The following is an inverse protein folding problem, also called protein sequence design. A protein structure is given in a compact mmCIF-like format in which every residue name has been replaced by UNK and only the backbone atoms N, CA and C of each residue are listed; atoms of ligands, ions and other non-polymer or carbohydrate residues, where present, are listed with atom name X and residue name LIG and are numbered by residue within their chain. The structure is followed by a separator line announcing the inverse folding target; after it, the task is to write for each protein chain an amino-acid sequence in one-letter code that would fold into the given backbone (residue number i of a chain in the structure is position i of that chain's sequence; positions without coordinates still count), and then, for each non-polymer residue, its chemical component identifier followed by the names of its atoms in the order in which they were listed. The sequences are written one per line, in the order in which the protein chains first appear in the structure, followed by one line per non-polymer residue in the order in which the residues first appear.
data_IF_172602050823
#
_entry.id   IF_172602050823
#
_cell.length_a   1.000
_cell.length_b   1.000
_cell.length_c   1.000
_cell.angle_alpha   90.00
_cell.angle_beta   90.00
_cell.angle_gamma   90.00
#
_symmetry.space_group_name_H-M   'P 1'
#
loop_
_entity.id
_entity.type
_entity.pdbx_description
1 polymer ?
#
# COMPACT_ATOMS: atom_id res chain seq x y z
N UNK A 1 -16.74 15.95 -3.32
CA UNK A 1 -15.69 15.90 -3.98
C UNK A 1 -14.97 15.59 -2.58
N UNK A 2 -14.31 14.42 -2.59
CA UNK A 2 -13.09 14.22 -1.21
C UNK A 2 -11.88 14.85 -2.27
N UNK A 3 -11.50 15.95 -1.43
CA UNK A 3 -9.83 16.20 -1.54
C UNK A 3 -8.96 15.62 -0.51
N UNK A 4 -8.01 15.03 -1.83
CA UNK A 4 -6.97 14.24 -0.97
C UNK A 4 -5.93 15.12 -0.06
N UNK A 5 -6.07 15.58 1.17
CA UNK A 5 -5.05 16.65 1.83
C UNK A 5 -4.42 15.57 1.76
N UNK A 6 -3.34 15.52 1.57
CA UNK A 6 -1.71 15.73 2.01
C UNK A 6 -1.91 16.05 2.93
N UNK A 7 -1.48 16.04 4.46
CA UNK A 7 -1.80 16.60 5.94
C UNK A 7 -0.34 16.71 5.84
N UNK A 8 -0.37 17.98 6.05
CA UNK A 8 0.83 18.66 6.40
C UNK A 8 0.65 18.82 7.97
N UNK A 9 2.15 18.21 8.21
CA UNK A 9 2.21 17.92 9.97
C UNK A 9 1.88 19.12 10.03
N UNK A 10 1.50 19.51 11.47
CA UNK A 10 0.43 20.36 12.08
C UNK A 10 1.92 20.69 13.08
N UNK A 11 2.68 21.66 12.46
CA UNK A 11 3.77 22.93 12.76
C UNK A 11 2.81 23.79 14.34
N UNK A 12 3.48 23.09 15.57
CA UNK A 12 2.70 24.00 16.42
C UNK A 12 3.51 25.14 16.44
N UNK A 13 3.40 25.95 16.60
CA UNK A 13 3.30 27.99 16.39
C UNK A 13 4.61 28.44 17.47
N UNK A 14 5.48 28.14 17.50
CA UNK A 14 6.50 28.52 18.68
C UNK A 14 6.42 30.00 17.84
N UNK A 15 7.25 30.76 18.41
CA UNK A 15 7.46 32.38 18.25
C UNK A 15 8.06 32.67 17.02
N UNK A 16 8.39 31.70 15.75
CA UNK A 16 9.27 32.32 15.02
C UNK A 16 9.17 31.55 13.67
N UNK A 17 7.73 32.05 13.03
CA UNK A 17 6.89 31.77 11.89
C UNK A 17 6.98 33.02 11.00
N UNK A 18 8.38 33.50 11.33
CA UNK A 18 8.30 35.23 9.60
C UNK A 18 8.39 34.65 8.63
N UNK A 19 8.05 33.33 8.00
CA UNK A 19 8.52 33.10 6.23
C UNK A 19 7.29 32.85 5.31
N UNK A 20 5.84 32.28 6.03
CA UNK A 20 5.23 31.68 5.27
C UNK A 20 4.21 32.52 4.68
N UNK A 21 4.21 33.61 5.18
CA UNK A 21 2.88 34.82 4.33
C UNK A 21 3.32 35.14 2.97
N UNK A 22 4.77 35.03 2.28
CA UNK A 22 5.20 35.61 0.72
C UNK A 22 5.01 34.39 -0.02
N UNK A 23 5.05 32.95 0.52
CA UNK A 23 5.44 32.14 -0.30
C UNK A 23 3.95 31.44 -0.68
N UNK A 24 2.80 31.72 -0.11
CA UNK A 24 1.58 31.46 0.06
C UNK A 24 0.94 31.03 -1.66
N UNK A 25 1.16 32.47 -2.16
CA UNK A 25 0.25 32.32 -3.44
C UNK A 25 1.07 30.80 -4.07
N UNK A 26 2.50 31.02 -4.00
CA UNK A 26 3.36 29.83 -4.69
C UNK A 26 3.05 28.15 -4.40
N UNK A 27 2.87 28.36 -2.74
CA UNK A 27 2.72 27.03 -2.40
C UNK A 27 0.94 26.97 -3.02
N UNK A 28 -0.14 27.68 -2.98
CA UNK A 28 -1.37 27.37 -3.45
C UNK A 28 -1.07 26.78 -5.21
N UNK A 29 -0.33 27.51 -5.97
CA UNK A 29 -0.52 27.65 -7.25
C UNK A 29 0.21 26.20 -7.56
N UNK A 30 1.40 25.59 -6.81
CA UNK A 30 1.67 24.15 -6.64
C UNK A 30 0.98 23.08 -6.39
N UNK A 31 0.35 23.51 -5.05
CA UNK A 31 -0.98 22.29 -4.92
C UNK A 31 -1.68 22.30 -5.89
N UNK A 32 -2.66 23.83 -6.49
CA UNK A 32 -4.15 23.53 -7.58
C UNK A 32 -3.00 22.77 -8.40
N UNK A 33 -2.01 22.74 -9.51
CA UNK A 33 -1.40 22.24 -10.20
C UNK A 33 -1.10 20.75 -9.65
N UNK A 34 -0.47 20.06 -9.05
CA UNK A 34 -0.91 19.10 -8.49
C UNK A 34 -2.06 18.06 -8.82
N UNK A 35 -2.86 18.84 -8.14
CA UNK A 35 -4.45 18.64 -8.11
C UNK A 35 -5.22 18.26 -9.56
N UNK A 36 -4.36 19.10 -10.21
CA UNK A 36 -5.47 19.79 -11.24
C UNK A 36 -4.38 18.69 -12.63
N UNK A 37 -3.42 18.06 -12.35
CA UNK A 37 -2.59 16.97 -13.23
C UNK A 37 -2.74 15.51 -12.73
N UNK A 38 -3.01 15.54 -11.77
CA UNK A 38 -2.52 13.77 -11.06
C UNK A 38 -4.02 13.72 -9.43
N UNK A 39 -4.66 14.68 -9.57
CA UNK A 39 -6.05 14.45 -8.60
C UNK A 39 -6.64 13.39 -8.96
N UNK A 40 -6.82 12.93 -10.48
CA UNK A 40 -7.92 11.64 -10.50
C UNK A 40 -7.23 10.48 -10.46
N UNK A 41 -5.54 10.67 -10.46
CA UNK A 41 -4.49 9.45 -10.56
C UNK A 41 -4.31 9.11 -9.10
N UNK A 42 -4.09 9.93 -7.85
CA UNK A 42 -4.18 9.40 -6.52
C UNK A 42 -5.21 9.01 -6.34
N UNK A 43 -6.30 8.74 -6.68
CA UNK A 43 -7.89 8.15 -6.30
C UNK A 43 -7.81 6.99 -6.77
N UNK A 44 -7.04 6.65 -7.63
CA UNK A 44 -7.38 4.96 -8.61
C UNK A 44 -6.57 4.14 -7.29
N UNK A 45 -7.12 2.88 -6.93
CA UNK A 45 -6.72 1.66 -6.24
C UNK A 45 -5.18 1.34 -6.21
N UNK A 46 -4.75 1.48 -7.59
CA UNK A 46 -2.98 0.66 -7.53
C UNK A 46 -2.65 2.00 -7.33
N UNK A 47 -2.83 2.98 -7.37
CA UNK A 47 -1.83 4.01 -7.00
C UNK A 47 -2.04 3.98 -5.32
N UNK A 48 -3.30 4.33 -4.86
CA UNK A 48 -3.08 4.35 -3.21
C UNK A 48 -2.60 2.74 -2.56
N UNK A 49 -2.40 1.90 -3.48
CA UNK A 49 -1.61 0.27 -2.94
C UNK A 49 -0.46 0.42 -2.81
N UNK A 50 0.07 1.21 -4.12
CA UNK A 50 1.40 1.57 -4.33
C UNK A 50 2.18 2.33 -3.13
N UNK A 51 1.24 3.50 -2.83
CA UNK A 51 1.41 4.44 -1.94
C UNK A 51 2.07 3.75 -0.43
N UNK A 52 0.76 2.71 -0.02
CA UNK A 52 1.21 1.90 1.12
C UNK A 52 1.77 1.15 1.11
N UNK A 53 2.40 0.04 0.30
CA UNK A 53 3.54 -0.36 -0.07
C UNK A 53 5.01 0.74 -0.13
N UNK A 54 4.46 1.61 -0.02
CA UNK A 54 5.98 2.19 0.57
C UNK A 54 6.20 2.52 2.35
N UNK A 55 7.01 2.26 2.81
CA UNK A 55 7.24 1.97 4.08
C UNK A 55 7.09 2.91 5.01
N UNK A 56 7.56 3.83 4.72
CA UNK A 56 7.09 5.91 5.04
C UNK A 56 6.20 6.31 5.01
N UNK A 57 5.51 6.17 4.09
CA UNK A 57 4.22 6.07 4.01
C UNK A 57 2.78 5.44 4.65
N UNK A 58 3.29 4.08 4.79
CA UNK A 58 2.17 3.12 4.28
C UNK A 58 0.41 3.81 4.73
N UNK A 59 -0.07 3.85 5.59
CA UNK A 59 -1.82 4.74 5.95
C UNK A 59 -1.46 6.22 6.51
N UNK A 60 -0.34 6.91 6.59
CA UNK A 60 -0.29 8.16 7.34
C UNK A 60 0.17 9.22 6.95
N UNK A 61 0.29 9.11 5.11
CA UNK A 61 0.02 10.28 3.99
C UNK A 61 -1.14 10.41 4.21
N UNK A 62 -2.54 10.40 4.35
CA UNK A 62 -3.87 10.66 4.10
C UNK A 62 -4.41 10.43 5.34
N UNK A 63 -5.30 11.29 6.04
CA UNK A 63 -6.50 10.94 6.92
C UNK A 63 -7.86 10.81 6.68
N UNK A 64 -7.91 10.46 5.14
CA UNK A 64 -9.03 10.28 4.73
C UNK A 64 -8.96 8.60 4.42
N UNK A 65 -9.95 8.09 5.72
CA UNK A 65 -9.95 6.46 5.48
C UNK A 65 -10.56 5.87 4.63
N UNK A 66 -11.39 6.21 3.53
CA UNK A 66 -12.39 5.28 2.40
C UNK A 66 -11.11 5.72 1.85
N UNK A 67 -9.90 6.17 1.52
CA UNK A 67 -8.94 6.37 0.40
C UNK A 67 -7.85 5.35 0.92
N UNK A 68 -7.49 5.06 2.21
CA UNK A 68 -6.73 4.25 2.51
C UNK A 68 -7.46 2.84 2.93
N UNK A 69 -8.67 2.78 3.16
CA UNK A 69 -9.71 1.64 3.08
C UNK A 69 -9.34 0.91 1.57
N UNK A 70 -9.63 1.69 0.43
CA UNK A 70 -9.74 1.41 -0.73
C UNK A 70 -8.51 0.84 -1.43
N UNK A 71 -7.57 1.45 -0.94
CA UNK A 71 -6.01 0.75 -1.44
C UNK A 71 -5.55 -0.52 -0.39
N UNK A 72 -6.09 -0.56 1.01
CA UNK A 72 -6.13 -2.18 1.66
C UNK A 72 -6.59 -3.16 0.92
N UNK A 73 -8.14 -2.41 0.47
CA UNK A 73 -8.76 -3.95 -0.32
C UNK A 73 -8.13 -4.36 -0.96
N UNK A 74 -7.94 -3.63 -2.17
CA UNK A 74 -7.07 -3.82 -3.24
C UNK A 74 -5.83 -4.57 -3.20
N UNK A 75 -4.91 -4.26 -2.08
CA UNK A 75 -3.96 -4.94 -1.80
C UNK A 75 -4.27 -6.39 -1.18
N UNK A 76 -5.23 -6.49 -0.41
CA UNK A 76 -5.48 -7.69 -0.08
C UNK A 76 -6.53 -8.55 -1.68
N UNK A 77 -7.20 -8.31 -1.98
CA UNK A 77 -7.68 -8.91 -3.31
C UNK A 77 -6.59 -9.57 -4.27
N UNK A 78 -5.39 -8.27 -4.08
CA UNK A 78 -4.29 -8.99 -4.87
C UNK A 78 -3.91 -10.26 -4.51
N UNK A 79 -3.24 -10.01 -3.18
CA UNK A 79 -2.67 -11.08 -2.41
C UNK A 79 -3.76 -12.33 -2.34
N UNK A 80 -4.43 -12.57 -2.65
CA UNK A 80 -6.11 -13.32 -2.91
C UNK A 80 -5.92 -13.93 -4.11
N UNK A 81 -6.07 -13.26 -5.36
CA UNK A 81 -5.94 -13.43 -6.77
C UNK A 81 -4.74 -14.34 -7.36
N UNK A 82 -3.34 -13.71 -6.68
CA UNK A 82 -1.77 -14.65 -7.06
C UNK A 82 -2.12 -16.29 -6.42
N UNK A 83 -2.96 -16.60 -5.42
CA UNK A 83 -3.06 -17.56 -5.51
C UNK A 83 -4.06 -18.57 -5.96
N UNK A 84 -4.69 -18.48 -7.20
CA UNK A 84 -5.25 -18.92 -7.92
C UNK A 84 -4.58 -19.45 -9.31
N UNK A 85 -3.85 -18.90 -9.45
CA UNK A 85 -3.17 -18.99 -10.74
C UNK A 85 -1.32 -19.26 -10.62
N UNK A 86 -1.44 -19.89 -9.42
CA UNK A 86 -0.38 -21.04 -8.70
C UNK A 86 -1.04 -22.19 -9.03
N UNK A 87 -1.83 -22.80 -10.14
CA UNK A 87 -1.88 -24.20 -10.24
C UNK A 87 -0.86 -24.57 -10.98
N UNK A 88 -0.07 -25.66 -10.55
CA UNK A 88 1.18 -26.27 -11.10
C UNK A 88 1.25 -27.04 -12.48
N UNK A 89 1.14 -26.10 -13.59
CA UNK A 89 1.42 -26.66 -15.37
C UNK A 89 2.63 -27.40 -15.04
N UNK A 90 2.62 -28.80 -15.58
CA UNK A 90 3.76 -29.75 -15.82
C UNK A 90 4.25 -30.77 -14.39
N UNK A 91 3.94 -31.36 -14.56
CA UNK A 91 4.77 -32.51 -15.13
C UNK A 91 3.76 -33.76 -14.68
N UNK A 92 3.74 -34.81 -16.06
CA UNK A 92 3.34 -36.34 -15.69
C UNK A 92 4.33 -36.93 -15.22
N UNK A 93 3.43 -37.53 -14.02
CA UNK A 93 4.42 -38.91 -13.83
C UNK A 93 4.00 -39.31 -12.30
N UNK A 94 3.27 -40.68 -12.49
CA UNK A 94 2.51 -41.23 -11.46
C UNK A 94 3.19 -41.53 -10.16
N UNK A 95 2.45 -41.07 -8.62
CA UNK A 95 2.50 -41.78 -7.33
C UNK A 95 1.61 -41.52 -6.74
N UNK A 96 0.61 -42.07 -6.25
CA UNK A 96 -0.38 -42.22 -5.61
C UNK A 96 -0.13 -42.24 -3.51
N UNK A 97 0.15 -40.55 -3.36
CA UNK A 97 -0.21 -40.85 -1.92
C UNK A 97 -0.71 -39.01 -2.09
N UNK A 98 -1.80 -38.75 -1.92
CA UNK A 98 -2.62 -37.64 -1.88
C UNK A 98 -2.52 -37.29 -0.75
N UNK A 99 -1.64 -36.51 -0.21
CA UNK A 99 -0.88 -36.01 1.50
C UNK A 99 -2.27 -35.10 1.97
N UNK A 100 -3.40 -35.95 2.83
CA UNK A 100 -4.49 -35.66 2.66
C UNK A 100 -4.82 -34.19 4.00
N UNK A 101 -3.19 -34.02 4.55
CA UNK A 101 -3.01 -32.54 5.02
C UNK A 101 -2.43 -31.51 4.34
N UNK A 102 -2.54 -31.91 3.02
CA UNK A 102 -2.11 -31.03 2.50
C UNK A 102 -2.90 -29.99 1.62
N UNK A 103 -4.69 -30.32 2.25
CA UNK A 103 -5.21 -29.78 1.73
C UNK A 103 -6.02 -28.73 2.30
N UNK A 104 -5.60 -28.97 3.78
CA UNK A 104 -5.95 -27.77 5.08
C UNK A 104 -4.33 -27.25 4.99
N UNK A 105 -3.74 -27.30 4.30
CA UNK A 105 -2.11 -26.34 4.45
C UNK A 105 -2.95 -24.87 4.71
N UNK A 106 -3.17 -23.39 4.76
CA UNK A 106 -3.15 -22.38 4.66
C UNK A 106 -2.94 -22.12 3.14
N UNK A 107 -4.39 -21.72 2.59
CA UNK A 107 -4.68 -21.17 1.34
C UNK A 107 -3.32 -19.52 1.22
N UNK A 108 -2.35 -20.04 0.33
CA UNK A 108 -1.14 -19.32 0.01
C UNK A 108 -1.34 -17.47 0.43
N UNK A 109 -2.88 -17.14 0.10
CA UNK A 109 -3.40 -15.59 0.21
C UNK A 109 -3.95 -15.51 2.03
N UNK A 110 -4.06 -16.26 2.53
CA UNK A 110 -3.78 -16.06 4.12
C UNK A 110 -2.77 -15.88 4.19
N UNK A 111 -1.08 -16.30 3.91
CA UNK A 111 -0.63 -16.03 4.58
C UNK A 111 0.16 -14.42 4.15
N UNK A 112 0.03 -14.54 2.97
CA UNK A 112 0.15 -12.80 2.20
C UNK A 112 -0.31 -11.71 3.00
N UNK A 113 -2.01 -11.97 3.59
CA UNK A 113 -2.64 -11.07 4.43
C UNK A 113 -2.14 -11.06 5.89
N UNK A 114 -1.61 -12.33 5.98
CA UNK A 114 -1.00 -12.08 7.47
C UNK A 114 0.40 -11.48 7.17
N UNK A 115 1.57 -11.48 6.22
CA UNK A 115 2.60 -10.59 6.02
C UNK A 115 2.27 -8.96 5.93
N UNK A 116 1.01 -8.74 5.29
CA UNK A 116 0.45 -7.74 4.73
C UNK A 116 0.29 -6.79 6.45
N UNK A 117 -0.41 -7.87 7.33
CA UNK A 117 -1.18 -7.14 8.68
C UNK A 117 0.69 -6.98 9.40
N UNK A 118 0.87 -7.81 9.34
CA UNK A 118 2.63 -7.68 10.12
C UNK A 118 3.60 -6.61 8.99
N UNK A 119 3.20 -6.09 8.24
CA UNK A 119 4.18 -5.09 7.86
C UNK A 119 3.48 -3.96 8.06
N UNK A 120 1.97 -3.50 8.18
CA UNK A 120 1.05 -2.46 8.22
C UNK A 120 1.45 -2.16 10.14
N UNK A 121 1.83 -3.35 11.13
CA UNK A 121 1.87 -3.64 12.74
C UNK A 121 3.62 -2.64 12.56
N UNK A 122 4.51 -2.93 11.67
CA UNK A 122 5.96 -2.98 11.55
C UNK A 122 6.49 -1.59 12.11
N UNK A 123 7.11 -1.16 12.82
CA UNK A 123 7.55 0.36 12.96
C UNK A 123 8.67 0.99 11.68
N UNK A 124 9.35 -0.49 11.02
CA UNK A 124 10.60 0.25 10.60
C UNK A 124 9.53 0.74 9.60
N UNK A 125 10.60 1.99 8.73
CA UNK A 125 10.13 2.60 7.53
C UNK A 125 11.42 2.92 6.35
N UNK A 126 12.23 1.76 6.70
CA UNK A 126 13.21 1.90 5.34
C UNK A 126 12.50 0.66 4.81
N UNK A 127 13.64 1.09 3.24
CA UNK A 127 12.89 0.24 2.08
C UNK A 127 13.09 -1.07 1.52
N UNK A 128 13.99 -1.53 2.70
CA UNK A 128 15.08 -2.79 3.07
C UNK A 128 13.70 -3.49 3.54
N UNK A 129 12.96 -2.83 4.70
CA UNK A 129 11.99 -3.52 5.15
C UNK A 129 10.90 -4.65 4.64
N UNK A 130 10.38 -4.43 3.04
CA UNK A 130 9.83 -5.44 2.42
C UNK A 130 10.49 -6.80 2.16
N UNK A 131 11.38 -6.84 2.28
CA UNK A 131 12.39 -7.81 1.98
C UNK A 131 12.06 -9.06 3.12
N UNK A 132 11.69 -8.25 4.33
CA UNK A 132 10.96 -9.19 5.44
C UNK A 132 9.53 -9.47 5.45
N UNK A 133 8.73 -9.42 3.91
CA UNK A 133 7.58 -9.56 4.08
C UNK A 133 7.42 -9.94 1.61
N UNK A 134 7.59 -11.67 1.88
CA UNK A 134 7.93 -11.71 0.51
C UNK A 134 6.58 -11.92 -0.36
N UNK A 135 5.72 -11.60 0.35
CA UNK A 135 4.36 -11.27 -0.32
C UNK A 135 4.50 -10.45 -1.44
N UNK A 136 4.18 -9.11 -0.22
CA UNK A 136 4.17 -7.67 -0.75
C UNK A 136 5.19 -6.83 -1.35
N UNK A 137 6.61 -7.54 -1.48
CA UNK A 137 7.75 -7.37 -2.04
C UNK A 137 7.66 -7.81 -3.76
N UNK A 138 7.15 -8.87 -3.59
CA UNK A 138 6.38 -9.50 -5.37
C UNK A 138 5.41 -8.30 -6.14
N UNK A 139 4.43 -7.95 -5.19
CA UNK A 139 3.24 -6.91 -5.27
C UNK A 139 3.95 -5.62 -5.83
N UNK A 140 4.82 -5.15 -5.12
CA UNK A 140 5.23 -3.90 -5.45
C UNK A 140 6.54 -3.57 -6.80
N UNK A 141 6.36 -5.11 -6.96
CA UNK A 141 7.12 -4.68 -8.64
C UNK A 141 6.22 -5.09 -9.33
N UNK A 142 5.47 -6.07 -9.47
CA UNK A 142 3.78 -6.08 -10.41
C UNK A 142 3.67 -4.73 -11.08
#
# INVERSE_FOLDING_TARGET
MASAYFDTPHLETGPNSFTSRYCKPLVDAIQGGLQQCFGNMLVEPEFIAAAILVPKFKTSWTSDEHIVKLGLDNIKDHLEEETSNQTPVDSSSASEEEDFFASMKPTHGQEGIKQFDGYLACKADDKEMLKSFPALHVLQRS
#
